data_IF_334195652993
#
_entry.id   IF_334195652993
#
_cell.length_a   1.000
_cell.length_b   1.000
_cell.length_c   1.000
_cell.angle_alpha   90.00
_cell.angle_beta   90.00
_cell.angle_gamma   90.00
#
_symmetry.space_group_name_H-M   'P 1'
#
loop_
_entity.id
_entity.type
_entity.pdbx_description
1 polymer ?
#
# COMPACT_ATOMS: atom_id res chain seq x y z
N UNK A 1 11.11 -13.43 -2.45
CA UNK A 1 10.42 -13.72 -3.88
C UNK A 1 10.04 -13.04 -4.91
N UNK A 2 9.94 -12.98 -5.84
CA UNK A 2 9.57 -12.16 -7.15
C UNK A 2 7.99 -12.43 -7.59
N UNK A 3 7.08 -11.15 -8.07
CA UNK A 3 5.79 -11.67 -8.44
C UNK A 3 5.45 -12.93 -9.62
N UNK A 4 6.65 -12.84 -10.12
CA UNK A 4 6.34 -14.14 -11.10
C UNK A 4 6.19 -15.71 -10.26
N UNK A 5 7.34 -15.72 -8.73
CA UNK A 5 6.93 -16.48 -8.25
C UNK A 5 5.58 -16.83 -7.38
N UNK A 6 5.15 -15.81 -7.05
CA UNK A 6 4.18 -15.79 -6.10
C UNK A 6 3.17 -16.35 -7.04
N UNK A 7 2.91 -15.72 -8.48
CA UNK A 7 2.06 -16.15 -9.46
C UNK A 7 1.79 -17.59 -9.66
N UNK A 8 3.04 -17.89 -10.02
CA UNK A 8 3.29 -19.69 -10.41
C UNK A 8 3.07 -20.37 -9.65
N UNK A 9 3.08 -20.56 -7.87
CA UNK A 9 2.76 -20.84 -7.22
C UNK A 9 1.29 -21.86 -7.51
N UNK A 10 1.06 -22.42 -7.33
CA UNK A 10 -0.37 -23.39 -7.46
C UNK A 10 -0.79 -24.55 -6.25
N UNK A 11 0.61 -24.76 -5.84
CA UNK A 11 0.35 -26.22 -4.77
C UNK A 11 0.15 -25.50 -3.46
N UNK A 12 0.39 -24.17 -3.07
CA UNK A 12 0.37 -23.36 -1.79
C UNK A 12 -1.03 -22.99 -1.43
N UNK A 13 -2.09 -22.69 -0.45
CA UNK A 13 -2.55 -21.72 0.07
C UNK A 13 -2.20 -20.25 -0.66
N UNK A 14 -2.73 -19.39 -0.53
CA UNK A 14 -2.66 -18.35 -0.62
C UNK A 14 -2.60 -17.18 -0.07
N UNK A 15 -2.13 -16.73 0.36
CA UNK A 15 -1.52 -15.68 1.77
C UNK A 15 -2.21 -14.36 1.36
N UNK A 16 -3.56 -13.70 1.89
CA UNK A 16 -3.49 -12.38 1.43
C UNK A 16 -3.45 -11.68 2.60
N UNK A 17 -3.37 -10.38 2.20
CA UNK A 17 -3.13 -8.89 3.69
C UNK A 17 -3.66 -7.84 2.94
N UNK A 18 -5.12 -7.42 3.94
CA UNK A 18 -6.19 -6.68 3.32
C UNK A 18 -5.76 -5.40 4.55
N UNK A 19 -5.72 -3.69 3.90
CA UNK A 19 -5.50 -2.72 4.53
C UNK A 19 -6.31 -1.55 4.64
N UNK A 20 -6.84 -1.21 5.78
CA UNK A 20 -7.89 -0.73 5.50
C UNK A 20 -7.45 0.80 5.52
N UNK A 21 -8.06 2.03 4.88
CA UNK A 21 -7.90 3.17 5.18
C UNK A 21 -8.37 3.52 6.36
N UNK A 22 -7.75 5.27 6.87
CA UNK A 22 -8.14 5.59 8.12
C UNK A 22 -7.07 6.98 8.16
N UNK A 23 -6.65 7.47 7.88
CA UNK A 23 -5.73 8.64 7.66
C UNK A 23 -4.63 7.90 9.04
N UNK A 24 -4.43 8.87 9.56
CA UNK A 24 -3.14 8.62 10.93
C UNK A 24 -3.47 7.27 11.70
N UNK A 25 -4.68 6.54 11.45
CA UNK A 25 -5.06 5.13 11.92
C UNK A 25 -4.45 4.25 11.46
N UNK A 26 -3.66 4.66 10.00
CA UNK A 26 -2.28 3.67 9.21
C UNK A 26 -1.19 3.71 10.32
N UNK A 27 -0.99 4.14 10.96
CA UNK A 27 -0.14 3.84 12.31
C UNK A 27 -0.28 3.06 13.08
N UNK A 28 -1.30 2.80 13.73
CA UNK A 28 -1.75 1.34 14.89
C UNK A 28 -1.44 0.12 13.74
N UNK A 29 -2.15 0.23 12.45
CA UNK A 29 -1.84 -0.47 11.15
C UNK A 29 -0.54 -0.95 11.06
N UNK A 30 0.51 -0.15 11.09
CA UNK A 30 2.24 0.03 10.90
C UNK A 30 3.35 -0.96 12.52
N UNK A 31 1.94 -0.38 13.69
CA UNK A 31 2.18 -1.36 14.98
C UNK A 31 2.42 -2.73 15.15
N UNK A 32 1.20 -3.67 14.53
CA UNK A 32 0.83 -4.34 13.73
C UNK A 32 1.68 -5.28 13.01
N UNK A 33 1.81 -4.53 11.64
CA UNK A 33 2.45 -5.29 10.52
C UNK A 33 4.03 -5.33 11.08
N UNK A 34 4.79 -4.45 12.00
CA UNK A 34 6.06 -4.54 12.62
C UNK A 34 5.84 -5.69 13.18
N UNK A 35 4.85 -6.09 14.24
CA UNK A 35 5.14 -7.57 15.29
C UNK A 35 5.30 -8.61 14.02
N UNK A 36 4.11 -8.67 13.24
CA UNK A 36 4.10 -9.29 11.86
C UNK A 36 5.41 -9.75 11.48
N UNK A 37 6.07 -8.66 10.85
CA UNK A 37 7.27 -9.26 10.23
C UNK A 37 8.33 -9.41 11.22
N UNK A 38 7.94 -9.23 12.70
CA UNK A 38 9.09 -9.51 13.59
C UNK A 38 9.03 -11.11 13.26
N UNK A 39 8.00 -11.44 13.45
CA UNK A 39 7.72 -13.38 14.06
C UNK A 39 7.88 -14.24 12.78
N UNK A 40 7.60 -13.23 11.74
CA UNK A 40 7.89 -14.60 10.71
C UNK A 40 9.16 -14.07 10.16
N UNK A 41 10.00 -13.09 10.42
CA UNK A 41 11.61 -12.96 10.16
C UNK A 41 12.59 -14.14 11.25
N UNK A 42 11.80 -14.08 12.57
CA UNK A 42 12.14 -15.40 13.01
C UNK A 42 11.99 -16.78 13.17
N UNK A 43 10.94 -16.81 12.19
CA UNK A 43 10.51 -18.17 11.64
C UNK A 43 11.48 -18.49 10.15
N UNK A 44 11.74 -17.13 9.65
CA UNK A 44 12.52 -17.78 8.63
C UNK A 44 14.09 -17.65 8.75
N UNK A 45 14.65 -18.30 10.05
CA UNK A 45 15.67 -17.94 10.68
C UNK A 45 16.42 -16.46 10.98
N UNK A 46 16.15 -15.67 10.73
CA UNK A 46 16.21 -14.15 11.39
C UNK A 46 17.07 -13.36 10.18
N UNK A 47 16.47 -13.82 9.16
CA UNK A 47 16.95 -12.96 7.44
C UNK A 47 16.52 -11.86 7.63
N UNK A 48 17.59 -10.90 7.80
CA UNK A 48 17.71 -9.71 7.55
C UNK A 48 16.91 -8.80 6.47
N UNK A 49 17.18 -9.59 5.55
CA UNK A 49 16.40 -9.17 4.55
C UNK A 49 14.56 -9.64 3.94
N UNK A 50 14.52 -10.38 4.66
CA UNK A 50 13.05 -10.61 4.81
C UNK A 50 12.37 -9.36 4.72
N UNK A 51 10.94 -9.32 4.02
CA UNK A 51 9.81 -8.54 3.65
C UNK A 51 8.67 -9.40 4.06
N UNK A 52 8.25 -8.40 3.94
CA UNK A 52 5.85 -8.65 3.99
C UNK A 52 5.85 -9.78 2.77
N UNK A 53 6.08 -8.51 1.70
CA UNK A 53 6.30 -9.06 0.01
C UNK A 53 6.99 -10.15 0.17
N UNK A 54 7.62 -11.18 0.59
CA UNK A 54 8.37 -12.35 0.55
C UNK A 54 7.37 -13.55 0.87
N UNK A 55 6.11 -13.21 1.79
CA UNK A 55 5.74 -14.18 2.72
C UNK A 55 4.07 -14.05 2.14
N UNK A 56 3.28 -12.55 1.68
CA UNK A 56 2.05 -12.46 1.38
C UNK A 56 2.23 -12.65 0.21
N UNK A 57 1.32 -13.13 -0.83
CA UNK A 57 0.69 -13.38 -2.43
C UNK A 57 0.12 -12.07 -2.93
N UNK A 58 -0.44 -11.57 -2.10
CA UNK A 58 -1.52 -10.18 -2.48
C UNK A 58 -1.43 -9.56 -1.22
N UNK A 59 -1.22 -8.17 -1.63
CA UNK A 59 -1.63 -7.05 -0.48
C UNK A 59 -2.14 -6.28 -1.24
N UNK A 60 -3.56 -5.62 -0.54
CA UNK A 60 -4.32 -4.79 -0.96
C UNK A 60 -4.48 -3.65 -0.35
N UNK A 61 -5.43 -2.84 -0.23
CA UNK A 61 -5.49 -1.64 0.31
C UNK A 61 -6.47 -0.45 -0.03
N UNK A 62 -7.15 0.18 0.79
CA UNK A 62 -8.19 1.11 0.43
C UNK A 62 -7.32 2.80 1.04
N UNK A 63 -7.20 3.86 0.38
CA UNK A 63 -6.59 5.34 0.90
C UNK A 63 -5.13 5.01 1.08
N UNK A 64 -5.20 5.50 2.51
CA UNK A 64 -3.82 5.13 3.41
C UNK A 64 -3.45 3.51 3.68
N UNK A 65 -3.91 2.84 3.94
CA UNK A 65 -4.13 1.19 3.57
C UNK A 65 -3.53 0.94 2.07
N UNK A 66 -3.96 1.56 0.90
CA UNK A 66 -3.40 1.39 -0.21
C UNK A 66 -2.22 2.06 -0.40
N UNK A 67 -1.67 2.82 0.40
CA UNK A 67 0.19 3.54 0.19
C UNK A 67 0.89 2.61 1.12
N UNK A 68 0.35 2.02 1.86
CA UNK A 68 1.28 0.80 3.00
C UNK A 68 1.09 -0.20 2.11
N UNK A 69 0.18 -0.53 1.46
CA UNK A 69 0.16 -2.04 0.66
C UNK A 69 1.12 -1.67 -0.19
N UNK A 70 1.46 -1.01 -0.93
CA UNK A 70 2.56 -0.36 -2.27
C UNK A 70 3.78 -0.39 -1.70
N UNK A 71 4.07 0.21 -0.43
CA UNK A 71 4.88 0.11 0.17
C UNK A 71 6.04 -1.07 0.03
N UNK A 72 4.98 -1.97 0.64
CA UNK A 72 5.22 -3.31 0.51
C UNK A 72 5.69 -3.98 -0.21
N UNK A 73 4.29 -3.86 -1.17
CA UNK A 73 4.69 -4.56 -2.36
C UNK A 73 6.09 -4.42 -3.10
N UNK A 74 6.51 -3.32 -3.06
CA UNK A 74 7.79 -2.99 -3.85
C UNK A 74 8.70 -3.33 -2.94
N UNK A 75 8.91 -4.31 -1.64
CA UNK A 75 9.95 -4.62 -0.97
C UNK A 75 10.42 -3.54 0.07
N UNK A 76 9.68 -2.61 0.76
CA UNK A 76 9.99 -1.71 2.16
C UNK A 76 9.71 -2.56 3.07
N UNK A 77 10.47 -2.10 4.11
CA UNK A 77 10.52 -3.04 5.66
C UNK A 77 9.33 -2.51 6.40
N UNK A 78 9.00 -2.76 6.81
CA UNK A 78 7.56 -2.04 7.83
C UNK A 78 8.49 -0.69 8.47
N UNK A 79 9.40 -1.07 9.14
CA UNK A 79 10.41 0.03 10.15
C UNK A 79 10.26 1.20 8.77
N UNK A 80 10.79 0.78 7.11
CA UNK A 80 10.88 1.84 6.15
C UNK A 80 9.22 2.73 5.96
N UNK A 81 8.72 2.35 5.91
CA UNK A 81 7.10 2.43 6.32
C UNK A 81 7.09 3.36 7.06
N UNK A 82 7.34 2.63 8.44
CA UNK A 82 6.45 3.48 9.90
C UNK A 82 7.51 5.36 9.82
N UNK A 83 8.69 5.26 9.33
CA UNK A 83 9.31 6.22 9.19
C UNK A 83 8.77 7.56 8.32
N UNK A 84 8.66 6.99 7.16
CA UNK A 84 8.16 7.80 6.13
C UNK A 84 6.55 8.29 6.20
N UNK A 85 5.61 7.26 7.04
CA UNK A 85 4.47 7.71 7.35
C UNK A 85 4.57 8.76 8.28
N UNK A 86 5.87 8.70 9.55
CA UNK A 86 5.76 9.65 10.20
C UNK A 86 5.98 11.31 9.79
N UNK A 87 6.96 11.35 9.10
CA UNK A 87 6.97 12.31 8.08
C UNK A 87 6.27 12.67 7.22
N UNK A 88 5.26 11.60 6.74
CA UNK A 88 4.24 12.37 6.26
C UNK A 88 3.13 12.94 7.35
N UNK A 89 2.81 12.45 8.52
CA UNK A 89 2.40 12.99 9.12
C UNK A 89 2.70 14.65 9.96
N UNK A 90 3.89 14.31 10.01
CA UNK A 90 4.25 16.02 10.44
C UNK A 90 3.99 16.86 9.14
N UNK A 91 4.00 16.48 7.73
CA UNK A 91 4.08 17.56 7.08
C UNK A 91 2.49 17.97 6.46
N UNK A 92 1.68 16.48 6.45
CA UNK A 92 0.25 17.10 6.14
C UNK A 92 -0.93 17.65 7.10
N UNK A 93 -0.46 16.85 8.61
CA UNK A 93 -1.37 16.83 9.27
C UNK A 93 -0.90 18.14 10.69
N UNK A 94 0.59 18.36 10.74
CA UNK A 94 0.88 19.57 11.83
C UNK A 94 0.68 20.74 11.17
N UNK A 95 0.04 21.12 10.24
CA UNK A 95 -0.27 22.71 9.54
C UNK A 95 -1.42 23.16 9.83
N UNK A 96 -2.37 22.62 10.09
CA UNK A 96 -3.78 23.42 10.33
C UNK A 96 -4.50 22.66 10.97
N UNK A 97 -5.13 21.64 11.73
CA UNK A 97 -5.91 21.17 11.92
C UNK A 97 -5.89 20.70 13.21
N UNK A 98 -6.87 20.76 14.18
CA UNK A 98 -7.35 19.94 15.28
C UNK A 98 -7.51 18.31 15.15
N UNK A 99 -6.49 17.94 15.57
CA UNK A 99 -6.36 16.73 15.14
C UNK A 99 -7.62 15.72 15.42
N UNK A 100 -8.58 15.96 16.24
CA UNK A 100 -9.85 14.98 16.46
C UNK A 100 -10.91 15.32 15.34
N UNK A 101 -10.77 16.47 14.30
CA UNK A 101 -11.46 16.81 13.09
C UNK A 101 -11.22 15.86 11.89
N UNK A 102 -10.15 15.05 12.19
CA UNK A 102 -9.73 14.22 10.64
C UNK A 102 -10.29 13.08 10.87
N UNK A 103 -11.27 12.60 11.98
CA UNK A 103 -12.22 11.01 12.13
C UNK A 103 -13.13 11.16 10.79
N UNK A 104 -13.38 12.16 10.02
CA UNK A 104 -14.47 12.22 9.43
C UNK A 104 -13.99 12.54 7.76
N UNK A 105 -13.95 11.05 6.67
CA UNK A 105 -13.28 10.91 5.60
C UNK A 105 -13.67 11.67 4.46
N UNK A 106 -15.53 11.88 4.63
CA UNK A 106 -15.85 13.27 4.01
C UNK A 106 -15.19 14.10 4.05
N UNK A 107 -14.89 14.93 5.17
CA UNK A 107 -14.67 16.59 5.37
C UNK A 107 -13.14 16.55 4.58
N UNK A 108 -12.25 15.42 4.47
CA UNK A 108 -11.44 15.52 3.91
C UNK A 108 -11.38 15.65 2.13
N UNK A 109 -12.51 15.31 1.53
CA UNK A 109 -13.10 15.21 0.25
C UNK A 109 -13.52 16.67 -0.22
N UNK A 110 -14.12 17.37 0.99
CA UNK A 110 -14.80 18.79 1.01
C UNK A 110 -13.94 20.00 1.74
N UNK A 111 -13.30 19.36 1.92
CA UNK A 111 -11.74 20.77 3.28
C UNK A 111 -11.10 21.05 1.97
N UNK A 112 -11.18 21.19 0.72
CA UNK A 112 -9.86 21.48 -0.84
C UNK A 112 -8.45 21.29 0.45
N UNK A 113 -7.98 20.11 0.56
CA UNK A 113 -6.59 19.69 1.29
C UNK A 113 -5.90 19.79 -0.01
N UNK A 114 -4.53 20.63 0.47
CA UNK A 114 -3.56 20.14 -0.49
C UNK A 114 -2.76 18.93 -0.86
N UNK A 115 -3.27 18.63 -2.22
CA UNK A 115 -3.05 16.88 -2.33
C UNK A 115 -1.11 17.18 -2.95
N UNK A 116 -0.38 18.23 -3.10
CA UNK A 116 1.13 18.50 -3.46
C UNK A 116 1.73 17.93 -2.47
N UNK A 117 1.43 17.90 -1.26
CA UNK A 117 2.79 17.34 -0.11
C UNK A 117 2.45 16.08 0.22
N UNK A 118 1.78 15.48 -0.29
CA UNK A 118 1.42 14.01 -0.48
C UNK A 118 1.85 12.97 -1.53
N UNK A 119 1.42 13.92 -3.40
CA UNK A 119 1.96 13.86 -4.20
C UNK A 119 3.62 14.02 -4.19
N UNK A 120 4.29 15.01 -3.81
CA UNK A 120 5.99 15.37 -3.45
C UNK A 120 6.32 13.66 -2.85
N UNK A 121 5.84 13.25 -1.50
CA UNK A 121 6.08 12.19 -0.73
C UNK A 121 5.80 10.96 -1.64
N UNK A 122 4.85 10.72 -2.08
CA UNK A 122 4.60 9.26 -3.29
C UNK A 122 5.51 9.27 -3.90
N UNK A 123 6.12 10.53 -4.76
CA UNK A 123 6.76 10.67 -5.97
C UNK A 123 7.94 10.40 -5.52
N UNK A 124 8.70 10.57 -4.40
CA UNK A 124 9.90 10.69 -3.95
C UNK A 124 10.10 8.63 -3.69
N UNK A 125 9.30 8.13 -3.32
CA UNK A 125 9.20 6.93 -2.57
C UNK A 125 9.06 5.93 -3.98
N UNK A 126 7.69 6.28 -5.21
CA UNK A 126 7.79 5.35 -6.26
C UNK A 126 8.34 5.76 -7.55
N UNK A 127 8.48 7.27 -7.17
CA UNK A 127 8.89 7.80 -8.43
C UNK A 127 8.35 7.03 -10.00
N UNK A 128 9.12 6.75 -10.98
CA UNK A 128 7.98 6.30 -12.00
C UNK A 128 7.43 5.01 -12.06
N UNK A 129 7.63 4.11 -11.13
CA UNK A 129 7.32 2.83 -10.94
C UNK A 129 5.71 2.93 -11.28
N UNK A 130 5.24 1.85 -12.18
CA UNK A 130 3.78 1.69 -12.43
C UNK A 130 3.36 0.35 -11.95
N UNK A 131 1.96 0.16 -12.11
CA UNK A 131 1.40 -1.30 -11.78
C UNK A 131 1.78 -2.65 -12.53
N UNK A 132 2.24 -2.08 -13.56
CA UNK A 132 3.19 -2.83 -14.41
C UNK A 132 4.18 -3.94 -14.15
N UNK A 133 5.22 -2.81 -13.23
CA UNK A 133 6.47 -2.88 -13.27
C UNK A 133 6.87 -4.33 -12.49
N UNK A 134 7.27 -5.47 -12.95
CA UNK A 134 7.69 -7.07 -12.30
C UNK A 134 8.69 -6.62 -12.01
N UNK A 135 9.32 -5.91 -12.28
CA UNK A 135 10.89 -5.70 -11.36
C UNK A 135 11.08 -5.14 -10.30
N UNK A 136 10.01 -4.01 -9.92
CA UNK A 136 10.09 -3.55 -8.69
C UNK A 136 8.98 -3.69 -7.82
N UNK A 137 7.82 -4.27 -8.13
CA UNK A 137 6.69 -4.96 -7.73
C UNK A 137 6.88 -6.40 -7.30
N UNK A 138 7.32 -6.34 -5.83
CA UNK A 138 7.82 -7.77 -5.62
C UNK A 138 6.36 -9.44 -5.54
N UNK A 139 5.46 -8.82 -5.12
CA UNK A 139 4.35 -9.26 -4.90
C UNK A 139 2.87 -8.78 -5.64
N UNK A 140 2.18 -9.75 -5.60
CA UNK A 140 0.07 -8.95 -5.72
C UNK A 140 -0.11 -7.86 -5.13
N UNK A 141 -0.43 -6.98 -5.75
CA UNK A 141 -0.66 -5.65 -5.42
C UNK A 141 -2.22 -5.59 -5.99
N UNK A 142 -2.91 -4.65 -4.92
CA UNK A 142 -4.79 -4.41 -5.13
C UNK A 142 -4.73 -2.99 -4.89
N UNK A 143 -5.00 -2.03 -5.17
CA UNK A 143 -5.30 -0.19 -4.74
C UNK A 143 -6.72 -0.57 -5.22
N UNK A 144 -7.71 -0.28 -3.93
CA UNK A 144 -9.09 0.30 -4.47
C UNK A 144 -9.05 1.08 -4.31
N UNK A 145 -9.81 1.67 -5.51
CA UNK A 145 -9.97 3.21 -5.43
C UNK A 145 -11.61 3.03 -5.98
N UNK A 146 -12.22 4.36 -6.14
CA UNK A 146 -13.45 4.65 -6.83
C UNK A 146 -13.39 5.11 -7.83
N UNK A 147 -14.47 4.82 -8.83
CA UNK A 147 -14.66 5.73 -10.10
C UNK A 147 -15.68 7.08 -10.08
N UNK A 148 -14.93 8.32 -10.57
CA UNK A 148 -15.73 9.19 -10.28
C UNK A 148 -17.08 9.38 -10.97
N UNK A 149 -16.96 9.03 -12.36
CA UNK A 149 -18.15 8.39 -13.29
C UNK A 149 -19.29 7.85 -12.81
N UNK A 150 -18.99 6.58 -12.41
CA UNK A 150 -19.98 5.51 -11.88
C UNK A 150 -20.24 5.48 -10.85
N UNK A 151 -19.28 5.91 -9.63
CA UNK A 151 -19.33 5.81 -8.69
C UNK A 151 -19.02 4.50 -7.78
N UNK A 152 -18.97 3.52 -9.24
CA UNK A 152 -18.32 2.39 -8.53
C UNK A 152 -16.90 1.81 -8.28
N UNK A 153 -16.89 1.25 -7.35
CA UNK A 153 -15.55 0.70 -6.54
C UNK A 153 -15.04 0.03 -7.85
N UNK A 154 -13.60 0.22 -8.23
CA UNK A 154 -12.35 -0.06 -9.29
C UNK A 154 -11.22 -0.40 -8.78
N UNK A 155 -10.79 -1.76 -8.67
CA UNK A 155 -10.01 -2.44 -7.88
C UNK A 155 -8.52 -2.60 -8.82
N UNK A 156 -7.79 -1.76 -9.13
CA UNK A 156 -6.31 -1.57 -9.79
C UNK A 156 -5.12 -2.72 -9.21
N UNK A 157 -4.92 -3.55 -9.99
CA UNK A 157 -4.49 -4.95 -9.86
C UNK A 157 -3.47 -5.25 -10.89
N UNK A 158 -2.38 -5.49 -10.32
CA UNK A 158 -0.72 -6.17 -10.89
C UNK A 158 -0.49 -7.33 -11.60
N UNK A 159 -2.06 -7.61 -11.42
CA UNK A 159 -1.81 -9.16 -12.22
C UNK A 159 -1.92 -9.24 -13.61
N UNK A 160 -1.23 -9.97 -14.24
CA UNK A 160 -0.96 -9.79 -15.76
C UNK A 160 -2.10 -10.19 -16.83
N UNK A 161 -2.68 -11.52 -15.91
CA UNK A 161 -4.12 -12.20 -16.22
C UNK A 161 -5.34 -11.14 -15.82
N UNK A 162 -5.11 -9.80 -15.17
CA UNK A 162 -6.31 -9.41 -15.11
C UNK A 162 -6.85 -8.84 -16.33
N UNK A 163 -8.57 -9.11 -16.33
CA UNK A 163 -9.50 -8.35 -17.51
C UNK A 163 -8.84 -6.95 -18.32
N UNK A 164 -8.15 -6.29 -17.04
CA UNK A 164 -7.98 -4.64 -17.66
C UNK A 164 -6.68 -4.76 -17.52
N UNK A 165 -6.19 -5.51 -17.30
CA UNK A 165 -4.24 -5.06 -17.55
C UNK A 165 -3.79 -4.41 -18.87
N UNK A 166 -4.47 -5.29 -20.01
CA UNK A 166 -3.78 -4.66 -20.64
C UNK A 166 -4.61 -3.40 -21.79
N UNK A 167 -5.35 -3.21 -21.70
CA UNK A 167 -6.87 -2.35 -21.94
C UNK A 167 -6.55 -1.04 -21.62
N UNK A 168 -6.76 -0.52 -22.79
CA UNK A 168 -6.53 1.39 -22.65
C UNK A 168 -7.72 1.77 -21.66
N UNK A 169 -8.74 1.28 -21.43
CA UNK A 169 -9.66 1.30 -20.72
C UNK A 169 -9.32 1.12 -19.15
N UNK A 170 -8.47 0.09 -18.63
CA UNK A 170 -8.10 -0.09 -17.57
C UNK A 170 -7.43 0.94 -16.68
N UNK A 171 -7.07 2.00 -17.40
CA UNK A 171 -6.58 3.38 -16.59
C UNK A 171 -7.69 4.40 -16.10
#
# INVERSE_FOLDING_TARGET
MTLQEHLSNKTSPKRMLALDGGGIRGALSLGYLQQIENILRKQTGNDKNFRLSDYFDLIGGTSTGSIIASCLAIGMSVNEIKNMYMDLGEKIFAKKYKWWKIFEIDDMLKAGYNEKPLEEQLQKVFGEITLGDTEHIKTGLCIVAKRADTNSVWPLINHPGGKYFNSADGM
#
